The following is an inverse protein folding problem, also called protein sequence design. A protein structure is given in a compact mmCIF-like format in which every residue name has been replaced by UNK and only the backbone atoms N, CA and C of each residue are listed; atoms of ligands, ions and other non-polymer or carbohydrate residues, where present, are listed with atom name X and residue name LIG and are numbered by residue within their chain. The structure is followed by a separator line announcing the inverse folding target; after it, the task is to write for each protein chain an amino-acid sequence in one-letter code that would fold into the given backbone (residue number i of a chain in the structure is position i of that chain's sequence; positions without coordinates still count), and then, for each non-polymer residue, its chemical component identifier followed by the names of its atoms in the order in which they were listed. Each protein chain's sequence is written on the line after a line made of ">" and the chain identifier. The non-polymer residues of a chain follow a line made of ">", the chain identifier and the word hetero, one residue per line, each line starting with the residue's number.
data_IF_523985812122
#
_entry.id   IF_523985812122
#
_cell.length_a   1.000
_cell.length_b   1.000
_cell.length_c   1.000
_cell.angle_alpha   90.00
_cell.angle_beta   90.00
_cell.angle_gamma   90.00
#
_symmetry.space_group_name_H-M   'P 1'
#
loop_
_entity.id
_entity.type
_entity.pdbx_description
1 polymer ?
#
# COMPACT_ATOMS: atom_id res chain seq x y z
N UNK A 1 8.30 -0.32 -4.37
CA UNK A 1 7.98 -1.30 -5.19
C UNK A 1 8.87 -2.17 -5.99
N UNK A 2 10.00 -1.55 -5.96
CA UNK A 2 11.30 -2.35 -7.23
C UNK A 2 11.43 -3.70 -6.04
N UNK A 3 11.35 -3.59 -4.90
CA UNK A 3 11.94 -4.54 -4.09
C UNK A 3 11.41 -5.72 -3.69
N UNK A 4 9.97 -5.76 -3.33
CA UNK A 4 9.21 -6.52 -3.37
C UNK A 4 8.35 -6.94 -4.65
N UNK A 5 8.51 -6.57 -5.89
CA UNK A 5 8.34 -7.27 -7.32
C UNK A 5 9.92 -8.12 -7.47
N UNK A 6 11.06 -7.93 -6.94
CA UNK A 6 12.29 -9.32 -7.06
C UNK A 6 11.60 -10.14 -5.74
N UNK A 7 10.61 -10.41 -5.58
CA UNK A 7 11.05 -11.45 -4.38
C UNK A 7 9.79 -12.38 -5.00
N UNK A 8 9.18 -12.29 -6.42
CA UNK A 8 8.59 -13.39 -7.45
C UNK A 8 9.75 -13.64 -8.70
N UNK A 9 9.17 -14.70 -9.16
CA UNK A 9 10.12 -14.75 -10.58
C UNK A 9 9.45 -13.91 -11.61
N UNK A 10 10.17 -13.79 -12.93
CA UNK A 10 10.18 -12.14 -13.53
C UNK A 10 8.53 -12.97 -14.32
N UNK A 11 8.13 -13.73 -14.51
CA UNK A 11 6.77 -14.17 -15.07
C UNK A 11 5.04 -14.27 -14.42
N UNK A 12 5.76 -13.58 -12.88
CA UNK A 12 4.75 -13.65 -11.85
C UNK A 12 4.70 -11.89 -11.74
N UNK A 13 5.61 -11.16 -11.63
CA UNK A 13 5.50 -10.01 -11.47
C UNK A 13 4.12 -9.05 -11.34
N UNK A 14 3.74 -9.30 -13.02
CA UNK A 14 2.55 -8.81 -13.29
C UNK A 14 1.29 -9.27 -12.14
N UNK A 15 1.27 -10.63 -12.07
CA UNK A 15 -0.05 -10.57 -10.77
C UNK A 15 0.08 -10.35 -9.83
N UNK A 16 1.30 -10.06 -9.39
CA UNK A 16 2.20 -9.22 -7.95
C UNK A 16 1.86 -7.91 -8.06
N UNK A 17 1.96 -7.18 -8.80
CA UNK A 17 1.30 -5.76 -9.19
C UNK A 17 0.21 -5.62 -8.87
N UNK A 18 -0.64 -6.67 -9.66
CA UNK A 18 -2.52 -6.59 -9.74
C UNK A 18 -2.46 -6.87 -8.39
N UNK A 19 -2.08 -7.48 -7.83
CA UNK A 19 -2.58 -7.80 -5.73
C UNK A 19 -2.06 -6.69 -5.19
N UNK A 20 -1.21 -5.86 -5.42
CA UNK A 20 -0.21 -5.02 -4.91
C UNK A 20 -1.38 -3.85 -5.09
N UNK A 21 -1.62 -3.28 -6.26
CA UNK A 21 -2.81 -2.37 -6.48
C UNK A 21 -4.06 -2.63 -5.94
N UNK A 22 -4.37 -3.56 -6.22
CA UNK A 22 -5.82 -3.81 -5.19
C UNK A 22 -5.92 -4.02 -3.78
N UNK A 23 -4.80 -4.24 -2.75
CA UNK A 23 -4.41 -3.99 -2.01
C UNK A 23 -4.26 -2.86 -1.42
N UNK A 24 -3.15 -2.15 -2.19
CA UNK A 24 -3.79 -0.24 -1.88
C UNK A 24 -4.87 0.23 -1.82
N UNK A 25 -5.89 -0.50 -2.79
CA UNK A 25 -7.41 0.25 -2.81
C UNK A 25 -8.02 -0.44 -1.58
N UNK A 26 -7.45 -1.18 -1.12
CA UNK A 26 -8.61 -2.07 -0.23
C UNK A 26 -8.53 -1.24 1.11
N UNK A 27 -7.01 -1.58 1.21
CA UNK A 27 -6.42 -0.08 2.44
C UNK A 27 -7.08 0.95 2.58
N UNK A 28 -6.78 2.07 1.85
CA UNK A 28 -7.30 3.35 1.30
C UNK A 28 -9.13 3.28 1.42
N UNK A 29 -9.67 1.96 0.93
CA UNK A 29 -11.49 2.07 1.42
C UNK A 29 -11.33 1.22 2.90
N UNK A 30 -10.43 1.65 4.04
CA UNK A 30 -10.49 1.44 5.23
C UNK A 30 -10.83 -0.22 5.32
N UNK A 31 -10.38 -1.08 4.58
CA UNK A 31 -10.83 -2.61 4.26
C UNK A 31 -9.41 -2.87 4.73
N UNK A 32 -9.14 -4.20 5.52
CA UNK A 32 -7.86 -4.96 5.70
C UNK A 32 -7.71 -5.50 4.70
N UNK A 33 -6.37 -5.80 4.03
CA UNK A 33 -6.11 -6.38 2.94
C UNK A 33 -3.79 -7.09 3.99
N UNK A 34 -3.79 -8.31 3.67
CA UNK A 34 -2.64 -9.04 4.36
C UNK A 34 -2.37 -9.01 5.97
N UNK A 35 -3.64 -8.60 6.25
CA UNK A 35 -3.61 -8.42 7.89
C UNK A 35 -3.10 -6.75 8.06
N UNK A 36 -3.00 -6.15 7.07
CA UNK A 36 -2.51 -4.51 6.78
C UNK A 36 -3.77 -3.73 7.16
N UNK A 37 -3.97 -2.24 7.55
CA UNK A 37 -4.93 -1.77 7.51
C UNK A 37 -4.80 0.01 7.39
N UNK A 38 -5.49 0.91 7.43
CA UNK A 38 -4.77 2.31 6.84
C UNK A 38 -4.19 2.64 8.37
N UNK A 39 -4.63 2.21 9.44
CA UNK A 39 -4.44 2.73 10.83
C UNK A 39 -2.91 2.12 10.75
N UNK A 40 -3.19 0.72 10.33
CA UNK A 40 -1.39 0.72 10.97
C UNK A 40 -0.35 1.05 10.02
N UNK A 41 -0.64 1.96 8.34
CA UNK A 41 -0.08 2.92 7.57
C UNK A 41 -0.08 3.90 8.42
N UNK A 42 -1.24 4.59 9.07
CA UNK A 42 -1.11 6.06 9.47
C UNK A 42 0.03 5.87 10.92
N UNK A 43 0.46 5.11 11.44
CA UNK A 43 0.98 4.50 12.67
C UNK A 43 2.47 4.72 11.59
N UNK A 44 2.53 3.99 11.28
CA UNK A 44 3.87 3.84 10.51
C UNK A 44 4.18 5.34 9.46
N UNK A 45 3.53 6.00 9.38
CA UNK A 45 3.84 7.25 8.92
C UNK A 45 3.90 8.55 9.93
N UNK A 46 3.32 8.28 11.42
CA UNK A 46 3.85 9.24 12.24
C UNK A 46 5.10 9.14 12.43
N UNK A 47 5.27 7.67 12.78
CA UNK A 47 6.51 7.03 13.54
C UNK A 47 8.08 7.32 12.11
N UNK A 48 7.44 7.66 11.08
CA UNK A 48 8.38 7.80 10.06
C UNK A 48 8.95 9.17 10.53
N UNK A 49 10.31 9.13 10.12
CA UNK A 49 11.08 10.29 9.79
C UNK A 49 11.07 11.31 11.37
N UNK A 50 10.74 10.59 12.73
CA UNK A 50 10.50 10.78 13.40
C UNK A 50 9.27 11.69 13.87
N UNK A 51 8.41 11.72 13.21
CA UNK A 51 7.07 12.49 13.26
C UNK A 51 7.28 13.76 12.37
N UNK A 52 8.21 14.34 12.27
CA UNK A 52 8.59 15.66 11.61
C UNK A 52 7.75 15.65 9.72
N UNK A 53 7.45 14.57 8.84
CA UNK A 53 6.04 14.70 8.23
C UNK A 53 4.94 14.96 8.71
N UNK A 54 4.45 14.18 9.94
CA UNK A 54 3.27 14.73 10.14
C UNK A 54 3.10 15.75 10.78
N UNK A 55 4.28 16.56 11.84
CA UNK A 55 4.84 18.05 11.76
C UNK A 55 4.45 19.24 10.86
N UNK A 56 4.79 18.85 9.60
CA UNK A 56 4.49 19.54 8.73
C UNK A 56 3.46 19.56 7.68
N UNK A 57 3.09 18.49 7.79
CA UNK A 57 1.56 18.46 7.18
C UNK A 57 0.81 19.01 7.89
N UNK A 58 0.79 18.67 9.56
CA UNK A 58 -0.32 19.56 10.31
C UNK A 58 0.19 20.81 10.96
N UNK A 59 1.35 21.83 10.03
CA UNK A 59 1.58 23.16 10.05
C UNK A 59 1.20 23.53 9.03
N UNK A 60 0.91 22.79 8.02
CA UNK A 60 0.52 23.03 6.52
C UNK A 60 -1.09 23.72 6.76
N UNK A 61 -1.81 22.31 6.90
CA UNK A 61 -3.11 22.51 7.36
C UNK A 61 -3.68 23.71 8.37
N UNK A 62 -3.20 24.08 9.45
CA UNK A 62 -2.96 25.07 10.03
C UNK A 62 -3.17 26.74 9.65
N UNK A 63 -1.90 26.28 8.33
CA UNK A 63 -1.71 28.02 8.03
C UNK A 63 -2.08 27.75 6.23
N UNK A 64 -2.65 26.54 5.94
CA UNK A 64 -2.79 26.94 4.36
C UNK A 64 -4.09 28.23 4.13
N UNK A 65 -3.92 28.97 3.37
CA UNK A 65 -4.72 29.94 2.63
C UNK A 65 -5.20 29.04 1.64
N UNK A 66 -6.55 29.09 1.68
CA UNK A 66 -7.70 28.30 0.12
C UNK A 66 -7.75 29.07 -0.56
N UNK A 67 -8.02 30.29 -0.65
CA UNK A 67 -7.85 31.52 -1.15
C UNK A 67 -6.57 31.78 -2.53
N UNK A 68 -5.76 30.99 -2.16
CA UNK A 68 -4.13 30.61 -3.08
C UNK A 68 -4.16 29.88 -4.02
N UNK A 69 -3.77 29.89 -4.94
CA UNK A 69 -3.20 29.43 -5.98
C UNK A 69 -2.64 28.47 -5.57
N UNK A 70 -1.31 28.72 -5.23
CA UNK A 70 -0.07 28.10 -4.02
C UNK A 70 -0.68 26.75 -3.62
N UNK A 71 -1.65 26.83 -2.70
CA UNK A 71 -1.94 25.64 -1.83
C UNK A 71 -2.44 24.79 -2.35
N UNK A 72 -3.10 24.56 -3.43
CA UNK A 72 -3.19 23.40 -4.61
C UNK A 72 -1.95 22.56 -4.82
N UNK A 73 -0.70 23.34 -5.18
CA UNK A 73 0.55 22.89 -5.26
C UNK A 73 1.17 22.02 -4.24
N UNK A 74 0.66 23.03 -3.14
CA UNK A 74 1.68 22.66 -1.90
C UNK A 74 0.76 21.18 -1.22
N UNK A 75 -0.76 20.82 -1.38
CA UNK A 75 -1.68 19.70 -1.10
C UNK A 75 -0.43 18.72 -2.11
N UNK A 76 -0.61 18.74 -3.48
CA UNK A 76 -0.05 17.78 -4.15
C UNK A 76 1.40 17.10 -3.92
N UNK A 77 2.31 18.41 -3.58
CA UNK A 77 3.83 17.77 -2.70
C UNK A 77 3.28 16.54 -1.89
N UNK A 78 1.83 17.40 -0.42
CA UNK A 78 2.43 16.56 0.72
C UNK A 78 1.85 14.89 0.32
N UNK A 79 0.44 14.29 -0.55
CA UNK A 79 0.11 13.55 -1.22
C UNK A 79 1.25 12.81 -2.11
N UNK A 80 2.01 13.60 -3.08
CA UNK A 80 3.37 12.60 -3.32
C UNK A 80 4.21 11.87 -2.03
N UNK A 81 4.50 12.82 -1.42
CA UNK A 81 4.82 12.48 0.24
C UNK A 81 4.28 11.26 0.51
N UNK A 82 2.86 10.81 0.78
CA UNK A 82 2.17 9.94 1.75
C UNK A 82 2.18 8.87 0.69
N UNK A 83 2.17 8.86 -0.68
CA UNK A 83 2.67 7.91 -1.26
C UNK A 83 4.10 7.42 -1.20
N UNK A 84 4.55 7.42 -1.12
CA UNK A 84 6.27 7.62 -1.18
C UNK A 84 6.34 6.32 0.19
N UNK A 85 6.30 7.02 0.89
CA UNK A 85 5.69 6.65 2.47
C UNK A 85 4.69 5.29 2.54
N UNK A 86 3.94 5.35 2.19
CA UNK A 86 2.65 3.94 1.49
C UNK A 86 3.92 2.87 0.84
N UNK A 87 4.47 3.31 0.19
CA UNK A 87 5.34 2.14 -0.64
C UNK A 87 6.19 2.11 0.24
N UNK A 88 6.92 2.55 0.96
CA UNK A 88 7.78 1.95 2.33
C UNK A 88 7.53 0.66 3.09
N UNK A 89 6.19 1.61 3.68
CA UNK A 89 5.35 0.58 4.35
C UNK A 89 5.14 -0.82 3.70
N UNK A 90 4.39 -0.78 2.35
CA UNK A 90 4.29 -1.80 1.62
C UNK A 90 5.48 -2.85 1.87
N UNK A 91 6.81 -2.31 1.22
CA UNK A 91 8.34 -2.67 1.20
C UNK A 91 8.32 -3.43 2.81
N UNK A 92 8.39 -2.64 3.65
CA UNK A 92 8.36 -2.91 4.96
C UNK A 92 7.55 -4.60 5.63
N UNK A 93 6.67 -4.61 4.95
CA UNK A 93 5.38 -5.58 5.39
C UNK A 93 5.95 -6.26 3.98
N UNK A 94 6.55 -6.62 3.34
CA UNK A 94 6.44 -7.33 1.75
C UNK A 94 7.09 -8.93 2.10
N UNK A 95 7.30 -9.52 3.38
CA UNK A 95 7.77 -10.97 3.49
C UNK A 95 6.06 -11.60 3.76
N UNK A 96 5.10 -10.86 4.92
CA UNK A 96 3.64 -11.01 5.46
C UNK A 96 3.01 -10.97 3.82
N UNK A 97 3.05 -9.76 3.07
CA UNK A 97 2.34 -9.63 1.36
C UNK A 97 2.66 -11.09 0.64
N UNK A 98 3.44 -11.16 0.57
CA UNK A 98 4.19 -12.28 -0.31
C UNK A 98 3.79 -13.93 0.18
N UNK A 99 3.65 -14.10 1.56
CA UNK A 99 3.10 -15.06 1.75
C UNK A 99 1.68 -15.09 1.81
N UNK A 100 0.90 -14.03 1.67
CA UNK A 100 -0.45 -14.19 1.35
C UNK A 100 -0.73 -14.23 -0.05
N UNK A 101 0.24 -13.60 -1.05
CA UNK A 101 0.40 -13.65 -2.50
C UNK A 101 0.03 -15.28 -2.92
N UNK A 102 1.05 -15.84 -2.15
CA UNK A 102 1.34 -17.64 -2.70
C UNK A 102 0.42 -18.35 -2.24
N UNK A 103 -0.43 -18.08 -1.11
CA UNK A 103 -1.62 -18.72 -0.51
C UNK A 103 -2.78 -18.30 -1.47
N UNK A 104 -3.08 -17.42 -1.92
CA UNK A 104 -3.73 -16.88 -2.88
C UNK A 104 -4.34 -18.01 -3.65
N UNK A 105 -2.92 -17.92 -4.72
CA UNK A 105 -2.58 -18.85 -5.07
C UNK A 105 -2.55 -20.17 -5.40
N UNK A 106 -1.91 -21.00 -4.75
CA UNK A 106 -2.39 -22.16 -4.03
C UNK A 106 -3.72 -22.68 -3.96
N UNK A 107 -4.82 -22.18 -3.43
CA UNK A 107 -6.24 -21.96 -3.09
C UNK A 107 -6.77 -22.03 -4.74
N UNK A 108 -6.42 -20.87 -5.28
CA UNK A 108 -7.05 -20.87 -6.91
C UNK A 108 -6.99 -22.00 -7.15
N UNK A 109 -5.56 -22.46 -7.45
CA UNK A 109 -5.18 -23.56 -8.65
C UNK A 109 -5.66 -25.32 -7.73
N UNK A 110 -6.03 -24.85 -6.44
CA UNK A 110 -6.63 -26.24 -5.85
C UNK A 110 -8.10 -26.38 -6.17
N UNK A 111 -9.08 -24.73 -5.83
CA UNK A 111 -10.09 -24.59 -6.55
C UNK A 111 -10.43 -25.15 -7.51
N UNK A 112 -9.88 -25.08 -8.97
CA UNK A 112 -9.26 -25.10 -10.29
C UNK A 112 -9.43 -27.01 -10.31
N UNK A 113 -8.38 -27.33 -9.52
CA UNK A 113 -8.69 -28.72 -9.51
C UNK A 113 -9.79 -29.52 -9.20
N UNK A 114 -10.11 -29.15 -8.08
CA UNK A 114 -11.69 -29.09 -7.51
C UNK A 114 -12.51 -29.45 -8.29
N UNK A 115 -12.46 -28.55 -8.90
CA UNK A 115 -13.99 -28.43 -9.97
C UNK A 115 -13.49 -28.94 -10.94
N UNK A 116 -12.26 -29.81 -11.68
CA UNK A 116 -12.07 -30.20 -13.40
C UNK A 116 -12.04 -31.73 -12.73
N UNK A 117 -11.94 -32.10 -11.43
CA UNK A 117 -12.32 -33.42 -10.54
C UNK A 117 -13.66 -34.08 -10.57
N UNK A 118 -14.34 -32.57 -10.50
CA UNK A 118 -15.86 -33.58 -10.95
C UNK A 118 -16.60 -33.80 -9.72
N UNK A 119 -17.58 -32.41 -8.53
CA UNK A 119 -18.45 -33.12 -8.87
C UNK A 119 -19.45 -32.54 -9.38
#
# INVERSE_FOLDING_TARGET
>A
MKNILNQVPEYERKDLETFLNNGQKLILSNRQWCNLTISDFTTFYFESHEGKLADALVKFLLNANCESNNTLLSVLGYQEFAKDVLFDFLEANQQNIIIEFNSQRQNATDEIQLAAAGY
#
